data_IF_440610387616
#
_entry.id   IF_440610387616
#
_cell.length_a   1.000
_cell.length_b   1.000
_cell.length_c   1.000
_cell.angle_alpha   90.00
_cell.angle_beta   90.00
_cell.angle_gamma   90.00
#
_symmetry.space_group_name_H-M   'P 1'
#
loop_
_entity.id
_entity.type
_entity.pdbx_description
1 polymer ?
#
# COMPACT_ATOMS: atom_id res chain seq x y z
N UNK A 1 33.94 16.57 12.76
CA UNK A 1 33.60 15.14 13.44
C UNK A 1 32.10 15.15 13.30
N UNK A 2 31.55 13.87 12.27
CA UNK A 2 30.16 13.71 12.88
C UNK A 2 29.69 12.49 13.63
N UNK A 3 29.32 12.91 14.62
CA UNK A 3 28.96 12.08 15.64
C UNK A 3 28.47 10.75 14.80
N UNK A 4 29.17 9.68 14.93
CA UNK A 4 28.12 8.37 14.64
C UNK A 4 27.09 7.76 15.19
N UNK A 5 26.04 8.36 14.83
CA UNK A 5 24.59 7.56 15.22
C UNK A 5 24.83 6.53 15.39
N UNK A 6 24.24 5.63 16.43
CA UNK A 6 24.19 4.35 17.13
C UNK A 6 22.69 4.21 15.98
N UNK A 7 22.81 2.81 15.26
CA UNK A 7 21.59 2.46 14.65
C UNK A 7 20.63 2.32 14.70
N UNK A 8 20.09 2.12 16.47
CA UNK A 8 19.39 2.03 16.75
C UNK A 8 18.84 3.71 16.96
N UNK A 9 19.39 4.89 17.54
CA UNK A 9 18.78 5.95 18.07
C UNK A 9 18.08 6.88 15.88
N UNK A 10 19.26 6.05 14.60
CA UNK A 10 18.69 6.71 13.83
C UNK A 10 17.53 6.19 13.35
N UNK A 11 17.18 4.67 13.21
CA UNK A 11 16.20 3.50 13.02
C UNK A 11 14.60 4.84 13.57
N UNK A 12 14.73 5.02 15.13
CA UNK A 12 13.80 5.42 15.76
C UNK A 12 13.66 6.98 14.91
N UNK A 13 14.65 7.47 15.16
CA UNK A 13 14.95 9.05 14.21
C UNK A 13 13.77 9.07 12.96
N UNK A 14 13.80 7.62 12.10
CA UNK A 14 13.45 7.84 10.39
C UNK A 14 11.92 7.76 10.81
N UNK A 15 11.64 6.43 11.81
CA UNK A 15 10.23 6.54 11.99
C UNK A 15 9.85 7.60 12.48
N UNK A 16 9.91 8.35 13.61
CA UNK A 16 9.60 9.71 14.08
C UNK A 16 9.30 10.75 13.14
N UNK A 17 10.20 10.40 12.38
CA UNK A 17 10.22 12.24 10.87
C UNK A 17 8.91 11.42 9.90
N UNK A 18 8.71 10.43 10.38
CA UNK A 18 7.50 9.87 9.15
C UNK A 18 6.57 9.06 9.46
N UNK A 19 5.11 10.13 9.12
CA UNK A 19 3.81 9.90 10.00
C UNK A 19 3.35 8.27 9.88
N UNK A 20 3.65 7.87 8.49
CA UNK A 20 2.75 6.51 8.41
C UNK A 20 3.55 5.30 9.04
N UNK A 21 5.08 5.26 9.20
CA UNK A 21 5.84 4.90 10.06
C UNK A 21 4.93 4.70 11.32
N UNK A 22 5.20 6.33 12.26
CA UNK A 22 4.66 5.99 13.23
C UNK A 22 3.29 5.84 13.45
N UNK A 23 2.31 5.36 12.34
CA UNK A 23 1.07 4.75 12.53
C UNK A 23 1.38 3.48 12.40
N UNK A 24 2.43 3.03 11.74
CA UNK A 24 2.30 1.71 11.23
C UNK A 24 2.84 0.66 13.25
N UNK A 25 3.62 1.53 13.97
CA UNK A 25 3.97 1.07 14.77
C UNK A 25 2.87 1.69 16.00
N UNK A 26 2.38 2.42 15.90
CA UNK A 26 1.58 2.77 16.78
C UNK A 26 0.25 1.23 16.81
N UNK A 27 -0.42 1.21 15.64
CA UNK A 27 -2.05 -0.09 15.14
C UNK A 27 -0.98 -0.94 15.35
N UNK A 28 0.24 -1.64 15.87
CA UNK A 28 0.43 -2.74 15.56
C UNK A 28 0.31 -3.57 14.24
N UNK A 29 0.39 -2.77 13.63
CA UNK A 29 0.15 -3.27 12.22
C UNK A 29 1.40 -3.35 11.11
N UNK A 30 2.75 -3.35 12.01
CA UNK A 30 4.29 -2.88 11.07
C UNK A 30 4.52 -4.57 10.99
N UNK A 31 4.62 -5.11 9.67
CA UNK A 31 5.50 -5.44 8.97
C UNK A 31 6.94 -5.21 9.56
N UNK A 32 7.61 -5.54 10.53
CA UNK A 32 9.17 -5.59 10.70
C UNK A 32 10.19 -5.37 9.75
N UNK A 33 9.82 -6.80 9.07
CA UNK A 33 10.93 -7.00 7.94
C UNK A 33 10.94 -6.04 6.58
N UNK A 34 9.70 -5.78 6.34
CA UNK A 34 9.41 -4.97 5.19
C UNK A 34 9.47 -3.09 5.38
N UNK A 35 9.06 -3.27 6.15
CA UNK A 35 9.53 -1.82 7.11
C UNK A 35 11.09 -1.45 6.92
N UNK A 36 12.08 -2.62 6.92
CA UNK A 36 13.11 -3.03 7.30
C UNK A 36 14.32 -2.48 6.11
N UNK A 37 13.24 -3.39 4.93
CA UNK A 37 14.47 -2.99 4.08
C UNK A 37 13.85 -1.74 3.40
N UNK A 38 13.14 -1.56 3.57
CA UNK A 38 12.45 0.08 2.95
C UNK A 38 13.70 1.17 3.37
N UNK A 39 13.89 1.14 4.97
CA UNK A 39 14.40 2.30 5.61
C UNK A 39 15.80 1.82 5.28
N UNK A 40 16.44 0.87 5.13
CA UNK A 40 17.52 0.37 5.15
C UNK A 40 18.99 1.01 4.80
N UNK A 41 18.75 1.80 3.68
CA UNK A 41 19.70 2.45 2.70
C UNK A 41 19.53 3.78 3.52
N UNK A 42 18.37 4.37 3.95
CA UNK A 42 18.69 5.67 5.24
C UNK A 42 19.59 5.41 6.15
N UNK A 43 19.24 4.14 6.75
CA UNK A 43 19.88 4.11 8.10
C UNK A 43 21.66 3.90 7.68
N UNK A 44 21.33 3.30 6.72
CA UNK A 44 22.97 3.03 6.47
C UNK A 44 24.15 4.47 5.83
N UNK A 45 23.30 5.04 5.26
CA UNK A 45 23.20 6.55 4.57
C UNK A 45 24.20 7.31 6.14
N UNK A 46 22.73 7.78 7.19
CA UNK A 46 23.29 8.24 8.33
C UNK A 46 24.34 7.59 9.23
N UNK A 47 24.32 6.63 9.38
CA UNK A 47 25.05 6.32 10.50
C UNK A 47 26.24 5.24 9.75
N UNK A 48 26.67 5.52 8.44
CA UNK A 48 28.29 5.47 7.48
C UNK A 48 28.39 3.55 7.90
N UNK A 49 26.96 3.00 8.38
CA UNK A 49 27.62 1.55 8.68
C UNK A 49 26.82 0.41 7.85
N UNK A 50 27.25 -0.60 7.39
CA UNK A 50 26.80 -1.69 6.82
C UNK A 50 25.67 -2.32 8.07
N UNK A 51 24.89 -2.18 7.75
CA UNK A 51 23.38 -2.82 8.96
C UNK A 51 22.44 -3.66 8.14
N UNK A 52 22.49 -4.56 8.75
CA UNK A 52 21.44 -5.99 8.48
C UNK A 52 19.97 -5.77 8.29
N UNK A 53 19.57 -6.29 7.48
CA UNK A 53 18.10 -6.00 7.78
C UNK A 53 17.27 -6.39 8.50
N UNK A 54 17.59 -7.89 9.12
CA UNK A 54 17.27 -8.41 10.33
C UNK A 54 17.72 -7.41 12.00
N UNK A 55 18.63 -6.67 11.85
CA UNK A 55 18.96 -6.13 13.05
C UNK A 55 18.12 -4.84 13.15
N UNK A 56 17.81 -4.18 12.17
CA UNK A 56 16.75 -3.43 12.09
C UNK A 56 15.41 -3.69 12.23
N UNK A 57 14.81 -4.89 11.45
CA UNK A 57 13.71 -5.33 11.84
C UNK A 57 13.97 -5.43 13.80
N UNK A 58 14.18 -5.89 14.12
CA UNK A 58 14.43 -6.37 15.84
C UNK A 58 14.53 -5.16 16.49
N UNK A 59 14.63 -3.92 15.73
CA UNK A 59 14.63 -2.08 16.46
C UNK A 59 12.91 -1.88 16.29
N UNK A 60 12.76 -2.36 15.41
CA UNK A 60 11.34 -1.76 14.82
C UNK A 60 10.31 -2.55 15.81
N UNK A 61 10.33 -3.74 15.91
CA UNK A 61 9.75 -4.61 16.53
C UNK A 61 9.95 -4.84 17.94
N UNK A 62 11.20 -3.58 18.80
CA UNK A 62 11.00 -3.47 19.79
C UNK A 62 10.49 -1.90 20.09
N UNK A 63 9.91 -1.42 19.43
CA UNK A 63 9.57 -0.30 19.59
C UNK A 63 7.86 -0.29 19.91
N UNK A 64 7.72 0.61 20.80
CA UNK A 64 5.93 0.44 21.79
C UNK A 64 5.52 1.76 20.97
N UNK A 65 3.94 2.03 21.29
CA UNK A 65 2.97 2.69 20.99
C UNK A 65 3.60 4.05 21.51
N UNK A 66 4.05 4.09 22.64
CA UNK A 66 4.52 5.45 23.85
C UNK A 66 5.97 5.91 22.87
N UNK A 67 6.70 5.09 22.10
CA UNK A 67 7.91 5.76 21.40
C UNK A 67 7.60 6.84 20.36
N UNK A 68 6.53 6.69 20.23
CA UNK A 68 5.68 7.32 18.66
C UNK A 68 4.80 8.35 19.06
N UNK A 69 4.50 9.63 18.41
CA UNK A 69 3.34 10.18 18.36
C UNK A 69 2.35 9.71 18.17
N UNK A 70 1.04 9.52 18.46
CA UNK A 70 -0.03 9.33 18.53
C UNK A 70 -0.36 9.73 16.88
N UNK A 71 -1.45 8.95 16.31
CA UNK A 71 -1.27 9.24 14.79
C UNK A 71 -3.08 10.38 15.15
N UNK A 72 -3.30 11.05 14.05
CA UNK A 72 -4.49 11.15 14.32
C UNK A 72 -4.38 11.27 12.33
N UNK A 73 -6.08 10.55 12.11
CA UNK A 73 -6.49 10.15 10.63
C UNK A 73 -5.74 11.49 9.63
N UNK A 74 -4.76 11.09 8.52
CA UNK A 74 -4.48 12.17 7.44
C UNK A 74 -5.11 11.41 6.45
N UNK A 75 -6.20 10.54 5.85
CA UNK A 75 -7.01 10.59 4.55
C UNK A 75 -8.56 10.63 4.88
N UNK A 76 -8.82 11.84 4.42
CA UNK A 76 -10.28 11.44 4.44
C UNK A 76 -10.93 11.02 2.97
N UNK A 77 -10.89 9.41 2.81
CA UNK A 77 -11.29 8.61 2.10
C UNK A 77 -12.16 7.71 2.36
N UNK A 78 -13.18 7.38 1.56
CA UNK A 78 -14.06 6.41 1.06
C UNK A 78 -13.57 5.28 0.20
N UNK A 79 -13.65 3.75 0.85
CA UNK A 79 -12.93 2.54 0.04
C UNK A 79 -13.90 1.84 0.06
N UNK A 80 -13.91 0.81 -1.03
CA UNK A 80 -14.82 -0.07 -1.08
C UNK A 80 -14.23 -0.91 -2.56
N UNK A 81 -13.82 -2.27 -1.47
CA UNK A 81 -13.42 -3.82 -2.22
C UNK A 81 -14.53 -4.47 -3.60
N UNK A 82 -13.80 -4.79 -4.15
CA UNK A 82 -13.97 -5.53 -5.68
C UNK A 82 -13.75 -6.83 -5.51
N UNK A 83 -14.53 -7.90 -5.20
CA UNK A 83 -13.78 -9.29 -5.15
C UNK A 83 -13.70 -10.02 -6.60
N UNK A 84 -14.53 -9.46 -7.51
CA UNK A 84 -14.95 -10.27 -8.86
C UNK A 84 -14.45 -9.16 -9.90
N UNK A 85 -13.12 -9.30 -10.02
CA UNK A 85 -11.86 -8.70 -10.85
C UNK A 85 -11.28 -9.94 -11.25
N UNK A 86 -10.64 -10.13 -12.53
CA UNK A 86 -9.39 -10.87 -13.20
C UNK A 86 -8.69 -9.83 -13.97
N UNK A 87 -7.93 -10.64 -13.83
CA UNK A 87 -6.37 -9.73 -15.03
C UNK A 87 -6.68 -10.67 -16.44
N UNK A 88 -6.30 -10.21 -17.21
CA UNK A 88 -5.85 -11.27 -18.29
C UNK A 88 -4.95 -10.52 -19.15
N UNK A 89 -4.34 -11.18 -20.29
CA UNK A 89 -3.57 -10.41 -21.33
C UNK A 89 -4.15 -10.81 -22.70
N UNK A 90 -4.24 -9.96 -23.46
CA UNK A 90 -4.54 -10.01 -24.76
C UNK A 90 -3.23 -9.56 -25.80
N UNK A 91 -3.54 -9.52 -27.23
CA UNK A 91 -3.03 -9.26 -28.07
C UNK A 91 -3.84 -7.73 -28.82
N UNK A 92 -2.93 -6.99 -29.45
CA UNK A 92 -4.29 -5.71 -29.85
C UNK A 92 -5.59 -6.30 -30.47
N UNK A 93 -5.30 -7.22 -31.44
CA UNK A 93 -6.41 -7.99 -32.19
C UNK A 93 -7.11 -8.32 -31.41
N UNK A 94 -7.20 -9.43 -30.35
CA UNK A 94 -8.04 -10.00 -29.42
C UNK A 94 -8.58 -8.54 -28.81
N UNK A 95 -8.16 -7.99 -28.44
CA UNK A 95 -8.37 -6.53 -27.54
C UNK A 95 -9.82 -5.98 -28.00
N UNK A 96 -9.16 -5.60 -29.44
CA UNK A 96 -10.22 -4.88 -30.51
C UNK A 96 -11.71 -5.79 -30.29
N UNK A 97 -12.28 -7.19 -29.93
CA UNK A 97 -12.97 -8.05 -30.01
C UNK A 97 -13.77 -7.88 -28.70
N UNK A 98 -13.24 -7.70 -27.62
CA UNK A 98 -13.60 -7.70 -26.14
C UNK A 98 -15.06 -6.50 -26.07
N UNK A 99 -15.61 -7.27 -25.30
CA UNK A 99 -16.98 -6.86 -24.61
C UNK A 99 -16.70 -5.37 -23.74
N UNK A 100 -16.56 -3.97 -24.47
CA UNK A 100 -15.64 -2.80 -23.01
C UNK A 100 -16.72 -2.89 -21.96
N UNK A 101 -18.13 -3.40 -22.36
CA UNK A 101 -18.64 -3.14 -20.72
C UNK A 101 -18.46 -3.78 -19.46
N UNK A 102 -17.46 -4.54 -19.68
CA UNK A 102 -16.89 -5.13 -18.37
C UNK A 102 -15.40 -4.76 -18.41
N UNK A 103 -14.79 -4.00 -19.16
CA UNK A 103 -13.49 -3.39 -18.73
C UNK A 103 -13.55 -2.63 -17.92
N UNK A 104 -12.86 -2.46 -16.97
CA UNK A 104 -12.86 -1.61 -15.60
C UNK A 104 -11.40 -0.70 -15.88
N UNK A 105 -9.86 -1.55 -16.37
CA UNK A 105 -9.04 -0.57 -17.08
C UNK A 105 -8.07 -1.83 -18.11
N UNK A 106 -7.52 -1.08 -19.14
CA UNK A 106 -7.33 -1.57 -19.96
C UNK A 106 -5.52 -1.01 -20.37
N UNK A 107 -4.55 -1.48 -19.70
CA UNK A 107 -3.20 -1.09 -20.02
C UNK A 107 -2.38 -1.63 -20.87
N UNK A 108 -1.81 -0.63 -21.97
CA UNK A 108 -0.63 -1.19 -23.09
C UNK A 108 0.88 -1.64 -22.24
N UNK A 109 1.26 -2.27 -22.39
CA UNK A 109 2.85 -2.40 -21.79
C UNK A 109 3.23 -3.82 -23.23
N UNK A 110 4.20 -3.12 -23.31
CA UNK A 110 5.46 -4.34 -24.48
C UNK A 110 4.58 -5.03 -25.62
N UNK A 111 3.77 -4.39 -26.21
CA UNK A 111 3.15 -4.64 -27.31
C UNK A 111 1.99 -5.83 -27.15
N UNK A 112 1.64 -5.66 -25.64
CA UNK A 112 0.33 -6.62 -24.97
C UNK A 112 -0.66 -5.75 -24.53
N UNK A 113 -2.14 -5.99 -23.87
CA UNK A 113 -2.74 -5.28 -23.56
C UNK A 113 -3.85 -6.18 -22.41
N UNK A 114 -3.08 -5.65 -21.09
CA UNK A 114 -3.50 -5.79 -19.87
C UNK A 114 -4.61 -5.53 -19.59
N UNK A 115 -5.95 -6.67 -19.29
CA UNK A 115 -6.99 -6.36 -19.52
C UNK A 115 -7.60 -6.69 -17.69
N UNK A 116 -8.32 -5.63 -16.94
CA UNK A 116 -8.65 -5.98 -15.77
C UNK A 116 -9.98 -5.45 -15.97
N UNK A 117 -10.92 -6.43 -16.07
CA UNK A 117 -12.39 -6.66 -16.04
C UNK A 117 -13.19 -7.37 -14.67
N UNK A 118 -14.30 -7.15 -14.83
CA UNK A 118 -15.36 -8.18 -14.55
C UNK A 118 -14.89 -9.88 -14.32
N UNK A 119 -14.94 -10.33 -13.76
CA UNK A 119 -14.21 -12.04 -13.50
C UNK A 119 -15.98 -12.54 -13.68
N UNK A 120 -15.61 -13.51 -15.15
CA UNK A 120 -16.77 -14.26 -15.40
C UNK A 120 -16.61 -15.89 -14.48
N UNK A 121 -17.67 -16.11 -14.17
CA UNK A 121 -18.52 -17.21 -13.41
C UNK A 121 -17.30 -18.36 -13.01
N UNK A 122 -16.64 -18.60 -14.06
CA UNK A 122 -15.66 -19.53 -13.99
C UNK A 122 -14.11 -19.44 -13.74
N UNK A 123 -13.85 -18.51 -13.15
CA UNK A 123 -11.92 -18.08 -12.79
C UNK A 123 -12.02 -17.98 -11.98
N UNK A 124 -11.12 -18.67 -10.85
CA UNK A 124 -10.78 -18.15 -9.44
C UNK A 124 -9.53 -17.29 -9.91
N UNK A 125 -9.52 -15.86 -9.99
CA UNK A 125 -9.07 -14.77 -9.76
C UNK A 125 -8.28 -14.78 -7.95
N UNK A 126 -7.10 -14.38 -8.73
CA UNK A 126 -6.12 -14.42 -7.49
C UNK A 126 -5.67 -12.78 -7.26
N UNK A 127 -6.85 -11.47 -8.14
CA UNK A 127 -6.78 -10.09 -8.09
C UNK A 127 -7.89 -9.45 -7.45
N UNK A 128 -8.02 -8.43 -6.58
CA UNK A 128 -9.28 -7.62 -6.22
C UNK A 128 -8.90 -6.08 -6.33
N UNK A 129 -9.67 -5.53 -6.76
CA UNK A 129 -9.84 -4.07 -6.67
C UNK A 129 -10.42 -3.37 -5.90
N UNK A 130 -9.20 -2.58 -4.77
CA UNK A 130 -9.83 -1.66 -4.03
C UNK A 130 -9.85 -0.39 -4.84
N UNK A 131 -11.13 0.30 -4.24
CA UNK A 131 -11.34 1.60 -5.17
C UNK A 131 -10.89 2.80 -3.56
N UNK A 132 -10.40 3.45 -3.96
CA UNK A 132 -9.91 4.93 -2.39
C UNK A 132 -10.28 5.77 -3.27
N UNK A 133 -11.74 6.17 -2.79
CA UNK A 133 -12.22 7.96 -2.84
C UNK A 133 -11.63 8.83 -2.62
N UNK A 134 -11.01 9.89 -2.58
CA UNK A 134 -10.69 11.21 -2.15
C UNK A 134 -11.91 11.82 -1.46
N UNK A 135 -12.08 12.41 0.07
CA UNK A 135 -13.07 13.63 -0.28
C UNK A 135 -12.36 14.26 0.28
N UNK A 136 -12.12 15.47 -0.65
CA UNK A 136 -11.75 16.92 -0.46
C UNK A 136 -10.67 17.42 -1.67
N UNK A 137 -10.49 16.99 -2.82
CA UNK A 137 -9.79 17.43 -4.12
C UNK A 137 -8.64 16.69 -3.77
N UNK A 138 -7.48 16.69 -2.96
CA UNK A 138 -6.18 16.49 -2.84
C UNK A 138 -6.05 14.66 -3.18
N UNK A 139 -5.84 14.46 -4.27
CA UNK A 139 -5.55 12.77 -4.26
C UNK A 139 -4.18 12.47 -4.71
N UNK A 140 -3.70 11.77 -3.03
CA UNK A 140 -2.20 11.06 -3.37
C UNK A 140 -1.70 9.58 -2.96
N UNK A 141 -1.48 9.28 -4.02
CA UNK A 141 -1.11 7.52 -4.17
C UNK A 141 0.13 7.06 -3.02
N UNK A 142 1.23 8.31 -3.05
CA UNK A 142 2.31 8.53 -2.20
C UNK A 142 2.08 7.32 -0.64
N UNK A 143 1.25 8.18 -0.04
CA UNK A 143 0.95 7.73 1.55
C UNK A 143 0.46 6.15 1.33
N UNK A 144 -0.35 5.73 0.53
CA UNK A 144 -0.54 4.05 0.06
C UNK A 144 0.56 3.68 -0.40
N UNK A 145 1.43 3.64 -1.04
CA UNK A 145 1.95 3.10 -1.42
C UNK A 145 3.16 2.89 0.06
N UNK A 146 3.54 3.48 0.44
CA UNK A 146 4.62 3.75 1.80
C UNK A 146 3.50 2.21 2.71
N UNK A 147 2.25 2.88 2.96
CA UNK A 147 1.85 1.65 3.79
C UNK A 147 1.70 0.59 3.44
N UNK A 148 1.64 0.28 2.10
CA UNK A 148 1.52 -1.09 1.66
C UNK A 148 2.74 -1.69 1.45
N UNK A 149 3.49 -0.87 1.39
CA UNK A 149 5.49 -1.73 1.32
C UNK A 149 5.32 -1.90 2.12
N UNK A 150 5.27 -0.73 3.34
CA UNK A 150 5.71 -1.13 4.91
C UNK A 150 5.06 -2.70 5.27
N UNK A 151 3.66 -2.55 5.26
CA UNK A 151 2.86 -3.59 5.22
C UNK A 151 3.24 -5.19 4.62
N UNK A 152 4.12 -5.02 3.45
CA UNK A 152 4.66 -6.20 2.78
C UNK A 152 3.37 -6.45 1.47
N UNK A 153 2.06 -5.73 1.45
CA UNK A 153 1.66 -6.07 0.56
C UNK A 153 1.87 -5.92 -0.72
N UNK A 154 1.13 -6.75 -1.84
CA UNK A 154 1.83 -6.58 -3.07
C UNK A 154 1.04 -6.04 -3.90
N UNK A 155 1.08 -4.57 -4.33
CA UNK A 155 0.26 -3.96 -5.64
C UNK A 155 0.99 -4.13 -7.10
N UNK A 156 -0.08 -4.72 -7.22
CA UNK A 156 -0.24 -5.24 -9.01
C UNK A 156 0.06 -3.80 -9.84
N UNK A 157 -1.02 -2.74 -9.87
CA UNK A 157 -1.72 -1.41 -10.46
C UNK A 157 -2.35 -0.91 -9.77
N UNK A 158 -1.90 0.78 -9.87
CA UNK A 158 -2.39 1.29 -9.35
C UNK A 158 -2.69 2.57 -10.71
N UNK A 159 -3.95 3.00 -10.65
CA UNK A 159 -4.41 3.62 -11.51
C UNK A 159 -5.48 4.59 -10.75
N UNK A 160 -5.21 6.41 -11.52
CA UNK A 160 -5.54 7.27 -10.66
C UNK A 160 -6.35 7.72 -11.85
N UNK A 161 -8.04 8.16 -11.30
CA UNK A 161 -8.94 8.77 -12.36
C UNK A 161 -9.90 9.48 -11.22
N UNK A 162 -10.10 10.68 -11.48
CA UNK A 162 -10.05 11.64 -11.35
C UNK A 162 -9.72 12.16 -9.80
N UNK A 163 -10.80 11.75 -8.47
CA UNK A 163 -10.72 11.75 -6.94
C UNK A 163 -10.08 10.28 -6.49
N UNK A 164 -9.89 9.65 -7.26
CA UNK A 164 -10.32 8.07 -7.08
C UNK A 164 -9.33 6.89 -7.37
N UNK A 165 -8.38 6.30 -6.98
CA UNK A 165 -7.38 5.65 -6.87
C UNK A 165 -8.36 4.06 -7.26
N UNK A 166 -7.82 3.41 -8.12
CA UNK A 166 -8.13 1.82 -8.47
C UNK A 166 -6.90 1.60 -8.00
N UNK A 167 -6.53 0.21 -7.01
CA UNK A 167 -5.35 -0.39 -6.48
C UNK A 167 -5.40 -1.53 -6.71
N UNK A 168 -4.96 -2.36 -7.72
CA UNK A 168 -5.01 -3.78 -8.01
C UNK A 168 -4.47 -4.24 -7.16
N UNK A 169 -4.90 -5.48 -6.41
CA UNK A 169 -3.98 -6.20 -4.84
C UNK A 169 -4.30 -7.61 -5.15
N UNK A 170 -3.06 -8.78 -4.46
CA UNK A 170 -3.17 -9.92 -4.50
C UNK A 170 -4.45 -10.35 -3.50
N UNK A 171 -5.56 -11.18 -3.66
CA UNK A 171 -6.34 -11.83 -2.70
C UNK A 171 -5.89 -11.57 -1.17
N UNK A 172 -4.93 -13.13 -1.48
CA UNK A 172 -4.51 -12.71 0.19
C UNK A 172 -4.04 -11.61 0.50
N UNK A 173 -3.94 -10.50 0.30
CA UNK A 173 -3.22 -8.81 1.13
C UNK A 173 -4.28 -8.38 1.02
N UNK A 174 -5.82 -8.66 0.47
CA UNK A 174 -7.07 -7.47 0.89
C UNK A 174 -7.30 -7.33 1.95
N UNK A 175 -7.44 -8.06 3.04
CA UNK A 175 -7.44 -7.64 4.02
C UNK A 175 -7.25 -6.96 4.96
N UNK A 176 -5.81 -7.54 4.97
CA UNK A 176 -4.62 -6.47 5.32
C UNK A 176 -4.56 -5.08 5.08
N UNK A 177 -4.31 -4.60 3.62
CA UNK A 177 -4.46 -3.50 2.81
C UNK A 177 -5.95 -2.50 3.52
N UNK A 178 -7.27 -3.42 3.66
CA UNK A 178 -8.19 -3.00 3.89
C UNK A 178 -8.27 -2.09 4.86
N UNK A 179 -8.17 -3.43 6.67
CA UNK A 179 -7.74 -3.15 7.38
C UNK A 179 -6.92 -1.94 7.98
N UNK A 180 -5.89 -1.79 7.20
CA UNK A 180 -4.92 -0.77 7.26
C UNK A 180 -5.24 0.43 7.22
N UNK A 181 -6.00 0.81 5.79
CA UNK A 181 -6.71 2.07 5.08
C UNK A 181 -7.83 2.46 5.99
N UNK A 182 -8.70 1.67 6.78
CA UNK A 182 -9.77 1.55 7.00
C UNK A 182 -9.43 2.40 9.12
N UNK A 183 -8.20 1.99 9.71
CA UNK A 183 -7.21 2.14 10.71
C UNK A 183 -6.55 3.49 10.23
N UNK A 184 -6.05 3.65 8.83
CA UNK A 184 -5.32 5.02 8.72
C UNK A 184 -6.48 5.63 7.96
N UNK A 185 -7.81 5.98 8.04
CA UNK A 185 -9.11 6.53 7.86
C UNK A 185 -9.37 7.10 8.79
N UNK A 186 -9.24 6.07 10.20
CA UNK A 186 -10.29 6.45 11.32
C UNK A 186 -10.16 7.67 11.41
N UNK A 187 -11.18 8.03 11.84
CA UNK A 187 -11.94 9.85 11.90
C UNK A 187 -12.51 10.02 10.62
N UNK A 188 -12.29 9.46 9.86
CA UNK A 188 -13.30 9.76 8.77
C UNK A 188 -14.57 8.14 8.46
N UNK A 189 -15.70 8.66 8.64
CA UNK A 189 -16.57 7.13 8.90
C UNK A 189 -16.78 6.79 7.74
N UNK A 190 -15.96 5.03 7.52
CA UNK A 190 -15.95 4.43 6.29
C UNK A 190 -17.56 4.36 6.55
N UNK A 191 -18.22 4.19 5.63
CA UNK A 191 -19.49 3.85 4.76
C UNK A 191 -19.07 2.14 4.48
N UNK A 192 -19.57 1.21 5.14
CA UNK A 192 -19.35 0.03 4.43
C UNK A 192 -20.72 -0.08 3.24
N UNK A 193 -20.27 0.23 2.45
CA UNK A 193 -21.07 -0.85 1.11
C UNK A 193 -21.59 -2.14 1.28
N UNK A 194 -22.49 -2.61 1.76
CA UNK A 194 -22.55 -3.65 2.04
C UNK A 194 -22.78 -4.47 0.60
N UNK A 195 -21.56 -5.53 0.71
CA UNK A 195 -21.53 -6.69 -0.57
C UNK A 195 -23.05 -7.21 -0.74
#
# INVERSE_FOLDING_TARGET
MVAKNKVSETVRFIIRQNAIYQFLVNSGLVNSNALARQIKDAVQTMTGKDVKVNTIAKIISSMRPSDVKPYIGLLNVDVSLDTDVEESNYSFEEFKGLDLSQVYLALVSNGRVVVLKRKSAAINSDSVLLKVTFRGGATAYHPFWLLFNSLGVEVKHVVRHDNTLFIFLRRSDAIQALAAIEKFSAGAGVTKSAL
#
